data_IF_461106305263
#
_entry.id   IF_461106305263
#
_cell.length_a   1.000
_cell.length_b   1.000
_cell.length_c   1.000
_cell.angle_alpha   90.00
_cell.angle_beta   90.00
_cell.angle_gamma   90.00
#
_symmetry.space_group_name_H-M   'P 1'
#
loop_
_entity.id
_entity.type
_entity.pdbx_description
1 polymer ?
#
# COMPACT_ATOMS: atom_id res chain seq x y z
N UNK A 1 -0.50 11.77 19.62
CA UNK A 1 -0.25 12.51 18.33
C UNK A 1 -1.84 12.64 17.83
N UNK A 2 -1.71 13.99 17.35
CA UNK A 2 -2.37 14.84 17.09
C UNK A 2 -3.12 14.66 15.42
N UNK A 3 -2.18 14.08 14.31
CA UNK A 3 -2.44 13.58 13.13
C UNK A 3 -2.13 12.20 13.11
N UNK A 4 -2.69 11.38 11.93
CA UNK A 4 -2.22 10.28 11.12
C UNK A 4 -1.48 10.02 10.52
N UNK A 5 -0.68 8.85 10.60
CA UNK A 5 0.56 8.77 9.41
C UNK A 5 -0.18 8.14 8.36
N UNK A 6 0.08 8.82 6.78
CA UNK A 6 0.13 8.50 5.72
C UNK A 6 1.14 7.77 4.83
N UNK A 7 0.69 6.53 4.25
CA UNK A 7 1.52 5.74 3.53
C UNK A 7 0.92 6.03 1.63
N UNK A 8 0.71 6.85 1.46
CA UNK A 8 0.20 7.38 -0.11
C UNK A 8 1.69 7.64 -1.00
N UNK A 9 2.48 7.26 -0.57
CA UNK A 9 3.71 7.75 -1.46
C UNK A 9 4.18 6.32 -1.88
N UNK A 10 3.92 5.05 -0.85
CA UNK A 10 4.12 3.59 -1.46
C UNK A 10 3.88 3.35 -2.49
N UNK A 11 4.85 2.52 -3.66
CA UNK A 11 4.63 1.86 -4.67
C UNK A 11 4.50 0.65 -4.65
N UNK A 12 3.88 -0.07 -5.24
CA UNK A 12 4.32 -2.03 -5.47
C UNK A 12 4.51 -1.83 -7.26
N UNK A 13 5.29 -2.93 -7.26
CA UNK A 13 6.14 -3.15 -8.32
C UNK A 13 6.39 -4.74 -8.78
N UNK A 14 5.91 -5.09 -9.50
CA UNK A 14 6.09 -6.33 -10.18
C UNK A 14 7.36 -6.99 -11.04
N UNK A 15 8.13 -6.12 -11.42
CA UNK A 15 9.13 -6.08 -11.77
C UNK A 15 10.47 -5.01 -12.10
N UNK A 16 11.49 -5.30 -11.85
CA UNK A 16 12.93 -4.87 -11.68
C UNK A 16 13.34 -3.88 -12.70
N UNK A 17 12.70 -2.49 -12.03
CA UNK A 17 13.07 -1.47 -13.21
C UNK A 17 14.71 -0.38 -13.07
N UNK A 18 15.16 0.29 -13.93
CA UNK A 18 16.50 0.60 -13.57
C UNK A 18 16.03 2.16 -12.58
N UNK A 19 14.81 2.43 -12.00
CA UNK A 19 14.65 3.00 -11.05
C UNK A 19 13.80 3.16 -9.61
N UNK A 20 14.24 2.02 -9.51
CA UNK A 20 14.19 1.62 -8.21
C UNK A 20 14.61 2.55 -6.93
N UNK A 21 13.39 2.87 -6.48
CA UNK A 21 13.40 3.83 -5.02
C UNK A 21 12.78 3.30 -3.22
N UNK A 22 13.10 4.02 -2.43
CA UNK A 22 13.31 3.21 -1.72
C UNK A 22 11.07 3.12 -0.92
N UNK A 23 10.52 3.71 -1.76
CA UNK A 23 9.17 3.72 -1.50
C UNK A 23 8.44 2.82 -2.79
N UNK A 24 9.20 2.11 -3.16
CA UNK A 24 8.85 0.94 -4.01
C UNK A 24 8.81 -0.37 -3.40
N UNK A 25 7.72 -1.43 -3.49
CA UNK A 25 8.05 -2.55 -2.96
C UNK A 25 7.25 -3.50 -4.11
N UNK A 26 8.55 -4.61 -4.28
CA UNK A 26 8.36 -5.96 -4.74
C UNK A 26 7.36 -6.91 -4.43
N UNK A 27 6.67 -7.18 -5.50
CA UNK A 27 5.43 -8.41 -5.51
C UNK A 27 5.65 -9.22 -6.45
N UNK A 28 5.27 -10.63 -6.53
CA UNK A 28 4.63 -11.32 -7.33
C UNK A 28 3.83 -11.34 -7.80
N UNK A 29 3.24 -11.16 -8.77
CA UNK A 29 1.95 -11.40 -9.23
C UNK A 29 1.03 -12.59 -8.59
N UNK A 30 -0.60 -12.61 -8.59
CA UNK A 30 -1.25 -13.66 -8.61
C UNK A 30 -0.80 -14.18 -6.76
N UNK A 31 -0.24 -13.84 -6.12
CA UNK A 31 0.40 -14.11 -4.66
C UNK A 31 -0.47 -13.18 -3.61
N UNK A 32 -1.06 -13.53 -2.68
CA UNK A 32 -1.48 -12.99 -1.56
C UNK A 32 -0.83 -11.90 -0.55
N UNK A 33 -1.12 -11.37 0.27
CA UNK A 33 0.04 -10.49 0.61
C UNK A 33 -0.69 -9.76 2.03
N UNK A 34 0.16 -9.31 3.18
CA UNK A 34 -0.97 -8.67 4.15
C UNK A 34 0.08 -8.18 4.31
N UNK A 35 -0.42 -6.24 4.78
CA UNK A 35 0.17 -5.36 4.61
C UNK A 35 0.54 -5.42 6.40
N UNK A 36 1.85 -5.16 6.89
CA UNK A 36 2.38 -4.97 8.24
C UNK A 36 3.52 -3.42 7.94
N UNK A 37 2.85 -3.22 9.11
CA UNK A 37 3.90 -1.68 9.47
C UNK A 37 4.59 -1.85 11.25
N UNK A 38 5.48 -1.60 11.33
CA UNK A 38 6.78 -1.70 12.02
C UNK A 38 6.56 -0.59 12.99
N UNK A 39 6.35 -0.30 14.52
CA UNK A 39 6.98 1.13 15.19
C UNK A 39 8.12 0.64 15.81
N UNK A 40 9.02 1.33 15.33
CA UNK A 40 10.61 1.40 15.70
C UNK A 40 10.81 3.07 16.38
N UNK A 41 11.74 2.65 17.44
CA UNK A 41 12.34 3.79 18.18
C UNK A 41 13.99 4.04 18.44
N UNK A 42 14.36 4.80 18.07
CA UNK A 42 15.37 4.95 17.98
C UNK A 42 16.38 5.22 20.17
N UNK A 43 16.90 4.47 19.84
CA UNK A 43 17.64 4.36 21.08
C UNK A 43 19.25 5.35 21.57
N UNK A 44 19.29 5.19 22.58
CA UNK A 44 20.21 6.77 22.93
C UNK A 44 21.44 5.69 23.21
N UNK A 45 23.04 6.34 23.45
CA UNK A 45 24.15 5.26 23.68
C UNK A 45 23.69 4.53 25.30
N UNK A 46 23.33 5.27 26.21
CA UNK A 46 22.91 4.47 27.72
C UNK A 46 21.75 3.56 27.79
N UNK A 47 20.90 3.56 26.34
CA UNK A 47 19.49 2.54 26.21
C UNK A 47 20.47 1.56 25.89
N UNK A 48 21.62 1.59 25.13
CA UNK A 48 21.96 0.12 24.43
C UNK A 48 22.30 -0.90 25.24
N UNK A 49 22.97 -0.81 26.22
CA UNK A 49 23.73 -1.57 27.49
C UNK A 49 22.35 -2.82 27.94
N UNK A 50 21.45 -2.31 28.28
CA UNK A 50 19.82 -3.00 28.66
C UNK A 50 19.18 -3.46 27.17
N UNK A 51 19.22 -3.55 26.09
CA UNK A 51 18.10 -3.51 24.99
C UNK A 51 18.50 -5.28 24.66
N UNK A 52 17.66 -6.05 25.17
CA UNK A 52 18.00 -7.69 24.45
C UNK A 52 17.31 -7.71 23.39
N UNK A 53 16.88 -6.59 22.00
CA UNK A 53 16.22 -6.97 20.83
C UNK A 53 16.35 -5.57 19.93
N UNK A 54 17.90 -5.04 20.19
CA UNK A 54 18.36 -3.46 19.29
C UNK A 54 18.52 -4.77 17.67
N UNK A 55 18.73 -3.78 17.05
CA UNK A 55 19.26 -4.00 15.92
C UNK A 55 19.60 -2.75 14.82
N UNK A 56 20.80 -2.49 14.46
CA UNK A 56 21.52 -1.82 13.51
C UNK A 56 20.62 -1.01 11.97
N UNK A 57 20.31 -0.14 12.16
CA UNK A 57 19.50 0.51 11.11
C UNK A 57 20.03 1.44 10.22
N UNK A 58 21.71 1.09 9.23
CA UNK A 58 22.33 2.00 9.08
C UNK A 58 23.67 2.33 10.33
N UNK A 59 23.33 3.91 10.56
CA UNK A 59 24.10 4.09 11.53
C UNK A 59 23.58 4.12 13.08
N UNK A 60 22.35 4.34 12.59
CA UNK A 60 21.20 4.32 14.32
C UNK A 60 20.95 3.01 14.73
N UNK A 61 20.91 3.01 16.14
CA UNK A 61 20.61 1.45 16.89
C UNK A 61 18.95 1.90 17.32
N UNK A 62 18.17 0.78 17.20
CA UNK A 62 16.48 0.70 17.03
C UNK A 62 16.14 0.05 17.87
N UNK A 63 15.10 0.11 18.38
CA UNK A 63 14.23 -0.90 19.04
C UNK A 63 12.77 -0.92 18.31
N UNK A 64 12.45 -2.37 17.76
CA UNK A 64 11.06 -2.76 17.32
C UNK A 64 10.24 -2.75 18.30
N UNK A 65 9.44 -1.74 19.01
CA UNK A 65 8.47 -1.62 19.65
C UNK A 65 7.78 -2.37 19.40
N UNK A 66 6.44 -2.97 18.25
CA UNK A 66 6.14 -4.05 17.43
C UNK A 66 5.96 -3.94 16.02
N UNK A 67 5.34 -4.95 15.84
CA UNK A 67 4.57 -5.37 14.35
C UNK A 67 3.25 -5.46 14.05
N UNK A 68 2.56 -4.92 13.58
CA UNK A 68 1.30 -4.74 13.94
C UNK A 68 0.58 -4.95 11.81
N UNK A 69 -0.59 -5.35 12.04
CA UNK A 69 -1.18 -5.61 10.57
C UNK A 69 -2.13 -4.76 10.46
N UNK A 70 -3.57 -4.12 9.84
CA UNK A 70 -4.63 -4.07 9.82
C UNK A 70 -5.70 -4.80 8.93
N UNK A 71 -6.31 -5.30 10.00
CA UNK A 71 -7.64 -6.60 9.47
C UNK A 71 -8.28 -5.89 8.72
N UNK A 72 -8.75 -7.02 7.31
CA UNK A 72 -9.35 -6.80 5.87
C UNK A 72 -7.83 -5.88 4.58
N UNK A 73 -7.08 -5.94 5.54
CA UNK A 73 -6.51 -4.91 4.31
C UNK A 73 -5.04 -6.08 3.61
N UNK A 74 -5.31 -7.36 3.55
CA UNK A 74 -4.93 -8.42 2.85
C UNK A 74 -5.28 -8.18 1.15
N UNK A 75 -4.31 -8.50 0.44
CA UNK A 75 -5.18 -8.09 -1.18
C UNK A 75 -4.33 -9.18 -2.28
N UNK A 76 -4.10 -9.85 -3.19
CA UNK A 76 -3.56 -10.35 -4.28
C UNK A 76 -3.47 -9.26 -5.20
N UNK A 77 -1.98 -9.16 -5.79
CA UNK A 77 -1.23 -8.92 -6.74
C UNK A 77 -1.32 -8.90 -7.93
N UNK A 78 -1.96 -7.70 -8.65
CA UNK A 78 -2.14 -8.31 -9.86
C UNK A 78 -1.89 -7.80 -10.93
N UNK A 79 -1.61 -7.32 -12.37
CA UNK A 79 -0.99 -6.24 -13.47
C UNK A 79 -2.67 -6.16 -13.65
N UNK A 80 -4.01 -6.71 -14.09
CA UNK A 80 -4.59 -5.94 -14.00
C UNK A 80 -6.20 -6.73 -13.61
N UNK A 81 -7.34 -6.36 -13.37
CA UNK A 81 -8.36 -6.43 -12.50
C UNK A 81 -9.21 -7.74 -12.98
N UNK A 82 -9.10 -8.32 -12.46
CA UNK A 82 -10.08 -9.61 -12.82
C UNK A 82 -11.77 -9.64 -12.19
N UNK A 83 -12.07 -9.01 -11.24
CA UNK A 83 -13.46 -9.22 -10.69
C UNK A 83 -13.71 -7.70 -10.89
N UNK A 84 -14.89 -8.12 -11.72
CA UNK A 84 -15.71 -6.41 -12.20
C UNK A 84 -16.18 -5.52 -10.58
N UNK A 85 -16.69 -6.66 -9.60
CA UNK A 85 -17.02 -5.60 -8.62
C UNK A 85 -15.91 -4.93 -8.01
N UNK A 86 -14.83 -5.31 -8.00
CA UNK A 86 -13.74 -4.44 -7.75
C UNK A 86 -13.55 -3.47 -8.68
N UNK A 87 -13.14 -3.46 -9.73
CA UNK A 87 -13.28 -2.46 -11.01
C UNK A 87 -14.31 -1.51 -10.50
N UNK A 88 -15.95 -2.20 -10.12
CA UNK A 88 -16.58 -1.27 -10.11
C UNK A 88 -16.20 0.17 -8.78
N UNK A 89 -15.75 -0.64 -7.58
CA UNK A 89 -15.33 0.27 -6.30
C UNK A 89 -14.46 0.64 -6.61
N UNK A 90 -13.04 0.07 -7.22
CA UNK A 90 -11.94 1.29 -7.25
C UNK A 90 -12.27 2.32 -8.71
N UNK A 91 -13.17 1.93 -9.12
CA UNK A 91 -13.81 3.19 -10.20
C UNK A 91 -14.26 4.57 -9.62
N UNK A 92 -15.41 3.75 -8.43
CA UNK A 92 -16.42 4.69 -7.54
C UNK A 92 -15.37 5.47 -6.39
N UNK A 93 -14.54 4.98 -5.33
CA UNK A 93 -14.07 5.40 -4.89
C UNK A 93 -12.61 6.69 -5.23
N UNK A 94 -11.75 5.84 -6.37
CA UNK A 94 -10.78 6.45 -6.28
C UNK A 94 -10.47 7.47 -7.03
N UNK A 95 -10.57 8.93 -6.45
CA UNK A 95 -10.19 10.28 -6.91
C UNK A 95 -9.95 10.34 -8.52
N UNK A 96 -8.77 9.59 -8.68
CA UNK A 96 -8.30 9.74 -10.02
C UNK A 96 -8.57 8.87 -10.97
N UNK A 97 -9.70 8.46 -11.10
CA UNK A 97 -10.55 7.41 -12.02
C UNK A 97 -11.14 8.23 -12.61
N UNK A 98 -11.73 9.29 -12.37
CA UNK A 98 -13.42 9.80 -12.91
C UNK A 98 -13.50 10.27 -14.16
N UNK A 99 -12.63 9.85 -15.09
CA UNK A 99 -12.78 9.87 -16.31
C UNK A 99 -13.65 8.81 -16.85
N UNK A 100 -13.23 6.83 -15.87
CA UNK A 100 -14.28 6.04 -16.54
C UNK A 100 -15.63 6.09 -15.57
N UNK A 101 -16.15 7.09 -14.50
CA UNK A 101 -17.19 7.08 -13.83
C UNK A 101 -18.22 7.51 -15.33
N UNK A 102 -17.48 8.74 -16.10
CA UNK A 102 -18.76 9.42 -17.01
C UNK A 102 -18.89 8.47 -18.35
N UNK A 103 -18.02 7.51 -18.43
CA UNK A 103 -18.48 6.69 -19.53
C UNK A 103 -19.91 5.94 -19.21
N UNK A 104 -19.43 5.31 -17.96
CA UNK A 104 -20.68 4.74 -17.42
C UNK A 104 -21.90 4.81 -17.38
N UNK A 105 -21.99 6.40 -17.20
CA UNK A 105 -23.20 7.32 -17.02
C UNK A 105 -23.82 7.80 -18.41
N UNK A 106 -23.12 7.70 -19.28
CA UNK A 106 -23.14 8.36 -20.67
C UNK A 106 -23.96 6.98 -21.84
N UNK A 107 -23.74 5.87 -21.16
CA UNK A 107 -23.80 4.58 -22.15
C UNK A 107 -25.63 4.35 -22.09
N UNK A 108 -26.14 4.91 -21.42
CA UNK A 108 -28.18 4.33 -20.89
C UNK A 108 -28.83 5.42 -21.64
N UNK A 109 -28.63 6.24 -22.45
CA UNK A 109 -29.26 7.16 -23.54
C UNK A 109 -29.02 7.29 -24.77
N UNK A 110 -29.37 5.88 -25.30
CA UNK A 110 -29.17 5.99 -26.86
C UNK A 110 -29.86 4.46 -27.48
N UNK A 111 -31.01 4.31 -26.99
CA UNK A 111 -31.57 3.19 -27.79
C UNK A 111 -33.22 3.54 -28.24
N UNK A 112 -33.61 4.62 -27.89
CA UNK A 112 -35.18 4.54 -28.72
C UNK A 112 -35.44 5.65 -29.52
N UNK A 113 -35.23 5.55 -30.75
CA UNK A 113 -35.90 6.10 -31.86
C UNK A 113 -35.55 5.74 -32.94
N UNK A 114 -36.58 4.75 -33.59
CA UNK A 114 -37.37 4.33 -35.07
C UNK A 114 -35.91 4.14 -35.99
#
# INVERSE_FOLDING_TARGET
>A
MTNGVDLKAAKIIHAKSAQQNMNMMFVHTHHQYIPRYHIIRHLEATEIEDACNEFRMGQLRVLVVGSFFIPGTQFVAVTQYKNAEVVKVKIDENPFAGGRRKRKRGGSSASSLR
#
